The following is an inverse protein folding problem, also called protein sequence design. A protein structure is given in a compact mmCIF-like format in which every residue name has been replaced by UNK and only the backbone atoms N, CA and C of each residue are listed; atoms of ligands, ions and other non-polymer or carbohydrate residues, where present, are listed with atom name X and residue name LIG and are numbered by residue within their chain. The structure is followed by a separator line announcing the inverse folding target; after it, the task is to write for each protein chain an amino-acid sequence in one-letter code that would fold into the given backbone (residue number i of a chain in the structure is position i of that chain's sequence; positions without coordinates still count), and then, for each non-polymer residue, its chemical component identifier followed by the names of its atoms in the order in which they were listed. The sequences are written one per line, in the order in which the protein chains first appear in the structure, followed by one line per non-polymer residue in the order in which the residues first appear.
data_IF_281441357897
#
_entry.id   IF_281441357897
#
_cell.length_a   1.000
_cell.length_b   1.000
_cell.length_c   1.000
_cell.angle_alpha   90.00
_cell.angle_beta   90.00
_cell.angle_gamma   90.00
#
_symmetry.space_group_name_H-M   'P 1'
#
loop_
_entity.id
_entity.type
_entity.pdbx_description
1 polymer ?
#
# COMPACT_ATOMS: atom_id res chain seq x y z
N UNK A 1 11.04 3.00 -17.80
CA UNK A 1 10.69 3.86 -17.48
C UNK A 1 8.97 3.88 -16.56
N UNK A 2 8.11 3.36 -17.48
CA UNK A 2 6.75 2.73 -16.97
C UNK A 2 6.74 1.39 -15.88
N UNK A 3 7.84 1.14 -16.17
CA UNK A 3 7.55 -0.05 -14.85
C UNK A 3 7.89 0.66 -13.33
N UNK A 4 8.56 1.39 -13.76
CA UNK A 4 9.32 1.75 -12.53
C UNK A 4 7.94 2.54 -11.42
N UNK A 5 7.15 3.52 -12.59
CA UNK A 5 6.25 4.20 -11.99
C UNK A 5 5.07 2.92 -11.25
N UNK A 6 4.59 2.21 -12.31
CA UNK A 6 3.68 0.67 -12.00
C UNK A 6 4.16 0.39 -10.50
N UNK A 7 4.90 0.22 -10.30
CA UNK A 7 6.04 -0.10 -9.08
C UNK A 7 6.16 0.64 -7.95
N UNK A 8 6.00 1.98 -8.16
CA UNK A 8 5.92 3.37 -7.05
C UNK A 8 4.80 3.04 -6.49
N UNK A 9 3.44 2.37 -7.64
CA UNK A 9 2.23 2.80 -7.41
C UNK A 9 1.64 1.82 -6.53
N UNK A 10 2.17 0.79 -6.63
CA UNK A 10 2.11 -0.66 -6.22
C UNK A 10 2.66 -0.69 -4.58
N UNK A 11 3.52 0.33 -4.45
CA UNK A 11 3.90 -0.06 -2.85
C UNK A 11 3.18 1.42 -2.23
N UNK A 12 3.26 2.46 -2.79
CA UNK A 12 1.95 3.25 -2.59
C UNK A 12 0.36 2.85 -2.23
N UNK A 13 -0.09 1.65 -3.26
CA UNK A 13 -1.01 1.41 -2.34
C UNK A 13 -0.99 0.28 -1.63
N UNK A 14 0.10 -0.76 -1.39
CA UNK A 14 0.39 -1.34 0.05
C UNK A 14 0.88 -0.59 0.70
N UNK A 15 1.20 0.43 1.03
CA UNK A 15 1.41 1.20 2.26
C UNK A 15 0.51 1.91 2.39
N UNK A 16 -0.61 2.31 1.87
CA UNK A 16 -2.24 3.16 2.26
C UNK A 16 -2.78 1.64 2.66
N UNK A 17 -2.64 0.49 2.30
CA UNK A 17 -3.99 -0.53 3.00
C UNK A 17 -3.14 -0.74 4.28
N UNK A 18 -1.91 -1.08 4.53
CA UNK A 18 -1.13 -0.79 5.38
C UNK A 18 -1.36 -0.42 6.75
N UNK A 19 -1.23 0.65 6.62
CA UNK A 19 -1.12 1.71 7.24
C UNK A 19 -2.38 2.61 7.99
N UNK A 20 -3.19 2.35 6.96
CA UNK A 20 -5.03 3.23 6.91
C UNK A 20 -5.82 2.07 6.88
N UNK A 21 -5.82 1.34 6.35
CA UNK A 21 -7.13 0.48 5.87
C UNK A 21 -7.08 -0.66 6.45
N UNK A 22 -5.78 -1.64 6.71
CA UNK A 22 -6.14 -2.69 7.64
C UNK A 22 -5.56 -2.60 9.46
N UNK A 23 -5.54 -1.77 10.23
CA UNK A 23 -5.64 -1.09 11.52
C UNK A 23 -7.12 -0.84 11.47
N UNK A 24 -8.14 -0.72 10.52
CA UNK A 24 -9.16 -0.08 10.57
C UNK A 24 -10.24 -1.53 11.21
N UNK A 25 -9.74 -2.42 10.44
CA UNK A 25 -10.28 -4.26 10.01
C UNK A 25 -9.93 -4.68 11.61
N UNK A 26 -8.90 -4.20 12.75
CA UNK A 26 -8.17 -4.73 13.98
C UNK A 26 -7.14 -5.94 13.54
N UNK A 27 -6.76 -5.78 12.22
CA UNK A 27 -5.57 -6.15 11.60
C UNK A 27 -4.48 -5.65 12.19
N UNK A 28 -3.59 -6.24 13.30
CA UNK A 28 -2.46 -5.65 13.30
C UNK A 28 -0.82 -5.82 12.16
N UNK A 29 -1.04 -4.68 11.33
CA UNK A 29 -0.35 -4.16 10.70
C UNK A 29 0.85 -3.79 10.80
#
# INVERSE_FOLDING_TARGET
MNDILVLIGIVAAWYVLNRYVLPRFGVKT
#
